data_IF_947660013877
#
_entry.id   IF_947660013877
#
_cell.length_a   1.000
_cell.length_b   1.000
_cell.length_c   1.000
_cell.angle_alpha   90.00
_cell.angle_beta   90.00
_cell.angle_gamma   90.00
#
_symmetry.space_group_name_H-M   'P 1'
#
loop_
_entity.id
_entity.type
_entity.pdbx_description
1 polymer ?
#
# COMPACT_ATOMS: atom_id res chain seq x y z
N UNK A 1 -13.33 32.65 60.15
CA UNK A 1 -12.68 32.37 59.42
C UNK A 1 -12.92 30.60 58.79
N UNK A 2 -13.53 31.02 57.78
CA UNK A 2 -14.18 29.78 56.91
C UNK A 2 -13.00 28.88 56.59
N UNK A 3 -13.17 27.51 57.43
CA UNK A 3 -12.78 26.61 57.10
C UNK A 3 -12.74 26.54 55.41
N UNK A 4 -11.20 26.20 54.73
CA UNK A 4 -11.64 25.43 53.81
C UNK A 4 -11.87 24.22 53.14
N UNK A 5 -13.53 23.90 52.48
CA UNK A 5 -13.63 22.44 52.28
C UNK A 5 -12.45 21.06 52.41
N UNK A 6 -12.61 20.09 53.02
CA UNK A 6 -12.00 19.13 53.17
C UNK A 6 -11.39 18.38 51.90
N UNK A 7 -12.15 18.96 50.57
CA UNK A 7 -11.50 18.47 49.26
C UNK A 7 -10.79 19.22 48.84
N UNK A 8 -10.59 20.90 48.93
CA UNK A 8 -9.47 21.65 48.73
C UNK A 8 -8.47 21.63 49.21
N UNK A 9 -8.75 21.24 50.72
CA UNK A 9 -7.03 20.95 51.24
C UNK A 9 -6.64 19.71 50.93
N UNK A 10 -7.48 18.31 50.47
CA UNK A 10 -6.94 17.38 49.94
C UNK A 10 -5.83 17.34 48.61
N UNK A 11 -6.67 18.93 47.92
CA UNK A 11 -5.98 19.04 46.49
C UNK A 11 -5.00 19.67 47.04
N UNK A 12 -4.95 20.69 47.77
CA UNK A 12 -3.92 21.54 48.23
C UNK A 12 -2.77 20.94 48.13
N UNK A 13 -2.64 19.39 49.09
CA UNK A 13 -1.61 18.61 49.71
C UNK A 13 -1.33 17.92 48.18
N UNK A 14 -2.00 17.42 47.46
CA UNK A 14 -1.67 16.92 46.20
C UNK A 14 -0.99 17.55 45.99
N UNK A 15 -1.62 19.05 45.02
CA UNK A 15 -0.40 20.01 44.32
C UNK A 15 1.09 19.91 44.74
N UNK A 16 0.92 20.41 46.47
CA UNK A 16 2.17 20.88 47.38
C UNK A 16 3.19 19.71 46.83
N UNK A 17 2.96 18.41 47.01
CA UNK A 17 3.36 17.01 46.91
C UNK A 17 3.79 16.45 45.42
N UNK A 18 3.44 17.33 44.60
CA UNK A 18 3.62 17.02 43.12
C UNK A 18 3.09 15.57 42.58
N UNK A 19 1.94 14.97 43.38
CA UNK A 19 1.58 13.62 43.12
C UNK A 19 0.65 14.58 41.52
N UNK A 20 0.20 15.64 41.11
CA UNK A 20 -1.13 15.61 40.52
C UNK A 20 0.19 15.57 39.23
N UNK A 21 1.33 16.50 39.37
CA UNK A 21 2.20 16.26 38.02
C UNK A 21 2.83 14.89 37.59
N UNK A 22 2.91 14.27 38.38
CA UNK A 22 3.35 13.08 38.21
C UNK A 22 2.08 12.07 37.76
N UNK A 23 1.10 11.92 38.26
CA UNK A 23 -0.15 11.69 37.06
C UNK A 23 -0.42 12.46 36.15
N UNK A 24 -0.56 13.37 35.50
CA UNK A 24 -0.58 14.33 34.74
C UNK A 24 0.34 13.97 33.72
N UNK A 25 1.78 13.75 34.25
CA UNK A 25 2.73 13.19 33.23
C UNK A 25 2.73 11.39 32.99
N UNK A 26 1.84 10.95 33.78
CA UNK A 26 1.58 9.28 33.12
C UNK A 26 0.32 9.15 31.88
N UNK A 27 -0.79 9.83 32.22
CA UNK A 27 -1.31 10.19 31.63
C UNK A 27 -1.33 10.67 29.88
N UNK A 28 -0.50 11.78 30.03
CA UNK A 28 0.08 12.36 29.09
C UNK A 28 1.06 11.66 28.02
N UNK A 29 1.89 10.66 28.63
CA UNK A 29 3.05 9.86 28.26
C UNK A 29 1.87 8.24 27.57
N UNK A 30 0.77 7.88 28.05
CA UNK A 30 0.24 6.95 27.56
C UNK A 30 -0.59 7.31 26.31
N UNK A 31 -0.84 8.99 26.43
CA UNK A 31 -2.00 8.84 25.53
C UNK A 31 -1.26 9.21 24.00
N UNK A 32 0.64 10.25 24.01
CA UNK A 32 1.48 10.25 22.89
C UNK A 32 1.87 8.84 23.10
N UNK A 33 1.99 7.85 23.74
CA UNK A 33 2.58 6.86 23.42
C UNK A 33 1.65 6.02 22.43
N UNK A 34 0.49 5.59 22.77
CA UNK A 34 -0.74 5.03 22.40
C UNK A 34 -1.01 5.59 20.65
N UNK A 35 -1.00 7.34 20.70
CA UNK A 35 -1.01 7.63 19.23
C UNK A 35 -0.04 7.32 17.83
N UNK A 36 1.50 7.50 18.77
CA UNK A 36 2.60 7.34 18.15
C UNK A 36 2.42 5.17 17.91
N UNK A 37 2.16 4.51 18.70
CA UNK A 37 2.30 3.40 17.85
C UNK A 37 0.97 3.02 16.75
N UNK A 38 0.15 3.84 17.00
CA UNK A 38 -1.00 3.77 16.11
C UNK A 38 -0.52 4.39 14.63
N UNK A 39 0.07 5.65 14.24
CA UNK A 39 0.43 6.31 13.59
C UNK A 39 1.92 5.23 12.62
N UNK A 40 2.45 4.57 13.81
CA UNK A 40 3.59 3.99 13.01
C UNK A 40 3.10 2.57 12.39
N UNK A 41 2.15 2.06 12.77
CA UNK A 41 1.19 0.96 12.38
C UNK A 41 0.71 1.47 11.06
N UNK A 42 0.07 2.29 10.70
CA UNK A 42 -0.71 3.07 9.57
C UNK A 42 0.61 3.61 8.60
N UNK A 43 2.19 3.56 8.99
CA UNK A 43 2.68 4.14 8.58
C UNK A 43 3.80 2.99 7.54
N UNK A 44 3.79 1.60 8.11
CA UNK A 44 4.18 0.36 8.08
C UNK A 44 3.30 0.04 7.11
N UNK A 45 2.29 0.10 7.27
CA UNK A 45 1.28 -0.58 6.11
C UNK A 45 1.07 -0.17 4.85
N UNK A 46 1.32 1.20 5.47
CA UNK A 46 1.41 2.34 3.65
C UNK A 46 2.50 1.87 3.41
N UNK A 47 3.50 1.80 3.28
CA UNK A 47 5.36 1.42 3.14
C UNK A 47 4.68 0.05 1.76
N UNK A 48 4.05 -0.85 2.77
CA UNK A 48 3.76 -1.60 1.41
C UNK A 48 3.09 -1.80 0.46
N UNK A 49 1.80 -0.93 1.04
CA UNK A 49 0.79 -0.47 -0.21
C UNK A 49 1.42 0.29 -1.32
N UNK A 50 2.31 0.89 -0.86
CA UNK A 50 3.21 1.96 -1.88
C UNK A 50 4.35 1.06 -2.79
N UNK A 51 4.79 0.08 -2.00
CA UNK A 51 5.83 -1.10 -2.71
C UNK A 51 4.83 -1.72 -3.96
N UNK A 52 3.56 -2.35 -3.38
CA UNK A 52 2.87 -2.63 -4.41
C UNK A 52 2.24 -1.69 -5.16
N UNK A 53 2.01 -0.62 -5.35
CA UNK A 53 1.79 0.27 -6.23
C UNK A 53 3.04 0.62 -7.20
N UNK A 54 3.93 1.19 -6.46
CA UNK A 54 5.29 0.93 -7.81
C UNK A 54 5.64 -0.35 -8.42
N UNK A 55 5.58 -1.21 -8.05
CA UNK A 55 5.65 -2.72 -8.50
C UNK A 55 4.19 -2.77 -9.69
N UNK A 56 3.26 -2.04 -9.26
CA UNK A 56 2.47 -2.41 -10.66
C UNK A 56 2.47 -1.02 -11.53
N UNK A 57 3.23 -0.18 -11.26
CA UNK A 57 3.76 1.23 -12.47
C UNK A 57 4.85 0.55 -12.92
N UNK A 58 5.84 -0.31 -12.36
CA UNK A 58 6.69 -0.66 -13.29
C UNK A 58 6.50 -1.56 -13.95
N UNK A 59 5.37 -2.68 -14.07
CA UNK A 59 4.58 -3.56 -14.79
C UNK A 59 3.88 -2.92 -15.80
N UNK A 60 3.02 -1.67 -15.83
CA UNK A 60 2.54 -0.52 -16.99
C UNK A 60 3.72 -0.25 -17.58
N UNK A 61 4.71 0.42 -16.96
CA UNK A 61 5.58 0.80 -17.69
C UNK A 61 6.62 -0.10 -18.65
N UNK A 62 7.20 -1.01 -18.47
CA UNK A 62 7.51 -2.69 -19.07
C UNK A 62 6.60 -2.56 -19.89
N UNK A 63 5.35 -3.53 -19.78
CA UNK A 63 4.14 -3.39 -21.07
C UNK A 63 4.49 -2.60 -22.37
N UNK A 64 4.37 -0.96 -21.37
CA UNK A 64 4.17 0.42 -22.44
C UNK A 64 5.59 -0.11 -23.36
N UNK A 65 6.61 0.45 -22.61
CA UNK A 65 8.18 -0.10 -23.41
C UNK A 65 7.84 -1.17 -24.33
N UNK A 66 7.61 -2.43 -23.84
CA UNK A 66 7.69 -3.62 -24.83
C UNK A 66 6.60 -3.45 -26.14
N UNK A 67 5.05 -3.04 -25.60
CA UNK A 67 3.84 -2.78 -26.85
C UNK A 67 3.99 -2.10 -27.70
N UNK A 68 4.18 -0.38 -27.09
CA UNK A 68 4.40 0.94 -27.69
C UNK A 68 5.55 0.86 -28.03
N UNK A 69 6.72 0.47 -28.56
CA UNK A 69 8.20 0.67 -28.86
C UNK A 69 8.24 2.15 -29.61
N UNK A 70 8.42 2.77 -28.63
CA UNK A 70 9.44 4.56 -29.58
C UNK A 70 10.45 4.21 -30.08
N UNK A 71 11.46 5.17 -29.76
CA UNK A 71 13.06 5.10 -30.29
C UNK A 71 13.38 4.23 -29.44
N UNK A 72 13.34 3.28 -28.31
CA UNK A 72 13.81 2.57 -27.70
C UNK A 72 13.97 1.71 -28.01
N UNK A 73 15.43 0.90 -27.60
CA UNK A 73 15.65 -0.72 -27.99
C UNK A 73 14.89 -1.45 -28.27
N UNK A 74 14.15 -2.58 -29.08
CA UNK A 74 13.52 -3.55 -29.28
C UNK A 74 13.97 -4.21 -28.01
N UNK A 75 13.15 -4.53 -27.10
CA UNK A 75 12.73 -5.73 -25.88
C UNK A 75 12.79 -7.11 -26.23
N UNK A 76 13.35 -7.95 -26.26
CA UNK A 76 12.89 -9.07 -26.62
C UNK A 76 11.99 -9.98 -25.98
N UNK A 77 11.01 -10.87 -26.23
CA UNK A 77 9.91 -11.33 -25.90
C UNK A 77 10.26 -12.00 -24.91
N UNK A 78 11.64 -12.77 -24.61
CA UNK A 78 11.94 -13.44 -23.11
C UNK A 78 12.28 -13.02 -22.08
N UNK A 79 12.96 -11.82 -22.21
CA UNK A 79 13.50 -10.83 -21.27
C UNK A 79 12.36 -10.00 -21.15
N UNK A 80 11.23 -9.37 -21.65
CA UNK A 80 9.78 -8.87 -21.32
C UNK A 80 9.01 -9.88 -20.16
N UNK A 81 9.06 -10.93 -20.80
CA UNK A 81 8.04 -12.35 -20.08
C UNK A 81 8.79 -12.36 -18.60
N UNK A 82 10.15 -12.62 -18.65
CA UNK A 82 10.95 -12.25 -17.13
C UNK A 82 10.74 -11.33 -16.35
N UNK A 83 11.08 -9.81 -17.41
CA UNK A 83 10.77 -8.82 -16.02
C UNK A 83 9.50 -9.13 -15.54
N UNK A 84 8.44 -9.23 -16.14
CA UNK A 84 6.91 -9.18 -15.79
C UNK A 84 6.85 -10.44 -14.81
N UNK A 85 6.85 -11.49 -15.07
CA UNK A 85 7.42 -12.46 -13.92
C UNK A 85 7.93 -11.93 -12.57
N UNK A 86 9.31 -11.68 -12.76
CA UNK A 86 10.00 -11.10 -11.27
C UNK A 86 8.81 -9.95 -10.58
N UNK A 87 8.46 -8.94 -11.45
CA UNK A 87 7.60 -7.85 -10.83
C UNK A 87 6.56 -8.52 -10.09
N UNK A 88 5.59 -9.27 -10.71
CA UNK A 88 4.12 -9.93 -10.41
C UNK A 88 5.24 -10.98 -9.10
N UNK A 89 5.84 -11.72 -9.04
CA UNK A 89 6.56 -12.39 -7.90
C UNK A 89 6.25 -11.61 -6.65
N UNK A 90 6.75 -10.38 -6.76
CA UNK A 90 7.08 -9.57 -5.83
C UNK A 90 5.78 -8.74 -5.40
N UNK A 91 5.24 -8.55 -6.41
CA UNK A 91 3.69 -7.87 -6.29
C UNK A 91 3.38 -8.78 -5.05
N UNK A 92 3.16 -10.23 -5.70
CA UNK A 92 2.18 -11.40 -4.73
C UNK A 92 3.18 -11.11 -3.01
N UNK A 93 4.30 -11.11 -3.50
CA UNK A 93 5.29 -11.23 -2.12
C UNK A 93 4.64 -10.28 -1.16
N UNK A 94 4.93 -8.89 -1.54
CA UNK A 94 4.16 -7.67 -1.01
C UNK A 94 2.46 -7.82 -0.67
N UNK A 95 1.70 -8.22 -1.54
CA UNK A 95 0.29 -8.65 -1.17
C UNK A 95 0.14 -9.44 0.31
N UNK A 96 1.14 -10.48 0.20
CA UNK A 96 1.20 -11.55 1.23
C UNK A 96 1.09 -10.59 2.67
N UNK A 97 2.70 -10.00 2.59
CA UNK A 97 2.60 -9.14 3.39
C UNK A 97 1.57 -8.33 4.11
N UNK A 98 0.66 -7.77 3.23
CA UNK A 98 -0.35 -6.74 2.82
C UNK A 98 -1.54 -7.28 4.16
N UNK A 99 -1.57 -8.61 3.36
CA UNK A 99 -3.24 -9.57 3.81
C UNK A 99 -2.83 -9.89 5.71
N UNK A 100 -1.58 -10.09 6.36
CA UNK A 100 -1.25 -10.01 7.22
C UNK A 100 -1.24 -8.91 8.18
N UNK A 101 -1.74 -7.47 8.18
CA UNK A 101 -1.98 -6.34 8.67
C UNK A 101 -3.11 -5.76 8.34
N UNK A 102 -4.09 -6.05 7.28
CA UNK A 102 -5.27 -5.74 7.14
C UNK A 102 -5.81 -6.70 6.23
N UNK A 103 -7.14 -6.62 6.45
CA UNK A 103 -8.38 -7.55 5.24
C UNK A 103 -8.25 -6.77 4.36
N UNK A 104 -7.85 -7.36 3.36
CA UNK A 104 -8.30 -7.22 1.81
C UNK A 104 -9.40 -7.56 1.47
N UNK A 105 -10.50 -6.53 0.90
CA UNK A 105 -11.47 -7.16 0.55
C UNK A 105 -11.18 -8.12 -1.24
N UNK A 106 -12.14 -9.35 -1.14
CA UNK A 106 -11.68 -9.94 -2.26
C UNK A 106 -10.43 -10.89 -2.66
N UNK A 107 -10.28 -11.53 -3.92
CA UNK A 107 -9.15 -12.50 -4.20
C UNK A 107 -8.32 -11.50 -4.88
N UNK A 108 -7.24 -10.98 -4.71
CA UNK A 108 -6.06 -10.78 -5.58
C UNK A 108 -5.07 -11.52 -6.21
N UNK A 109 -5.66 -13.34 -6.23
CA UNK A 109 -5.02 -14.06 -6.96
C UNK A 109 -5.26 -13.95 -8.47
N UNK A 110 -6.66 -14.11 -8.67
CA UNK A 110 -7.50 -14.18 -10.28
C UNK A 110 -6.84 -12.51 -11.12
N UNK A 111 -6.87 -12.04 -10.23
CA UNK A 111 -6.09 -10.24 -10.89
C UNK A 111 -5.04 -10.55 -11.10
N UNK A 112 -4.08 -11.17 -10.56
CA UNK A 112 -2.42 -11.49 -10.93
C UNK A 112 -2.57 -11.85 -11.82
N UNK A 113 -3.16 -13.28 -12.05
CA UNK A 113 -3.11 -13.96 -12.95
C UNK A 113 -3.50 -13.62 -14.01
N UNK A 114 -4.32 -12.93 -14.26
CA UNK A 114 -5.25 -12.05 -15.18
C UNK A 114 -3.98 -10.84 -15.86
N UNK A 115 -3.40 -9.94 -14.86
CA UNK A 115 -2.54 -9.46 -15.21
C UNK A 115 -1.35 -10.06 -16.17
N UNK A 116 -0.70 -11.16 -15.70
CA UNK A 116 -0.03 -11.38 -16.26
C UNK A 116 -0.49 -12.15 -17.57
N UNK A 117 -1.45 -12.38 -18.13
CA UNK A 117 -2.05 -12.75 -19.05
C UNK A 117 -2.25 -11.73 -20.01
N UNK A 118 -2.52 -10.88 -19.17
CA UNK A 118 -2.76 -9.29 -20.46
C UNK A 118 -1.83 -9.14 -20.79
N UNK A 119 -0.36 -9.18 -20.15
CA UNK A 119 1.14 -8.44 -20.57
C UNK A 119 1.40 -9.32 -21.45
N UNK A 120 1.28 -10.90 -21.09
CA UNK A 120 2.47 -12.14 -21.42
C UNK A 120 1.59 -12.41 -22.88
N UNK A 121 0.16 -12.34 -23.34
CA UNK A 121 -0.05 -12.86 -24.15
C UNK A 121 0.24 -12.81 -25.53
N UNK A 122 0.50 -13.83 -26.47
CA UNK A 122 1.06 -13.37 -27.60
C UNK A 122 2.51 -13.14 -27.83
N UNK A 123 3.30 -12.95 -26.59
CA UNK A 123 4.70 -11.58 -26.82
C UNK A 123 5.52 -12.07 -27.93
N UNK A 124 5.63 -13.27 -28.53
CA UNK A 124 6.33 -14.01 -29.86
C UNK A 124 5.83 -13.47 -30.87
N UNK A 125 4.08 -13.24 -31.11
CA UNK A 125 3.69 -12.40 -32.43
C UNK A 125 3.73 -10.76 -32.55
N UNK A 126 4.64 -10.30 -30.73
CA UNK A 126 4.54 -8.95 -30.89
C UNK A 126 4.43 -8.26 -32.23
N UNK A 127 5.39 -8.15 -33.18
CA UNK A 127 6.01 -8.14 -34.36
C UNK A 127 4.92 -7.75 -35.30
N UNK A 128 4.00 -8.68 -35.32
CA UNK A 128 2.74 -8.75 -36.20
C UNK A 128 1.59 -8.26 -36.18
N UNK A 129 1.66 -7.65 -34.87
CA UNK A 129 0.32 -6.44 -34.43
C UNK A 129 0.60 -4.94 -34.94
N UNK A 130 -0.41 -4.67 -35.46
CA UNK A 130 -0.49 -3.36 -35.43
C UNK A 130 -0.64 -2.46 -34.41
N UNK A 131 0.08 -0.69 -34.73
CA UNK A 131 0.12 -0.17 -33.72
C UNK A 131 -1.08 0.28 -32.59
N UNK A 132 -2.31 -0.21 -33.38
CA UNK A 132 -3.73 -0.04 -32.36
C UNK A 132 -4.14 -1.29 -31.58
N UNK A 133 -3.82 -2.70 -32.15
CA UNK A 133 -3.35 -4.11 -31.31
C UNK A 133 -2.74 -3.98 -30.36
N UNK A 134 -1.15 -3.07 -30.12
CA UNK A 134 -0.45 -2.73 -29.89
C UNK A 134 -1.08 -2.04 -28.18
N UNK A 135 -1.53 -1.33 -28.51
CA UNK A 135 -1.70 0.06 -27.77
C UNK A 135 -3.07 -0.25 -26.87
N UNK A 136 -3.91 -1.31 -27.58
CA UNK A 136 -4.97 -1.92 -26.84
C UNK A 136 -4.27 -2.75 -25.51
N UNK A 137 -3.66 -3.93 -26.09
CA UNK A 137 -2.93 -4.74 -24.65
C UNK A 137 -2.06 -3.81 -23.85
N UNK A 138 -1.68 -2.72 -24.02
CA UNK A 138 -0.80 -1.65 -23.18
C UNK A 138 -1.72 -1.12 -22.36
N UNK A 139 -3.66 -0.84 -22.64
CA UNK A 139 -4.09 -0.38 -21.81
C UNK A 139 -4.76 -1.35 -20.95
N UNK A 140 -5.27 -2.46 -21.57
CA UNK A 140 -5.56 -3.96 -20.73
C UNK A 140 -4.90 -3.98 -19.59
N UNK A 141 -3.44 -3.95 -19.72
CA UNK A 141 -2.44 -4.44 -18.61
C UNK A 141 -2.85 -2.55 -17.57
N UNK A 142 -2.57 -1.89 -17.98
CA UNK A 142 -3.10 -0.85 -17.04
C UNK A 142 -4.44 -0.66 -16.52
N UNK A 143 -5.67 -1.00 -16.96
CA UNK A 143 -6.87 -0.93 -16.42
C UNK A 143 -6.72 -2.40 -15.60
N UNK A 144 -5.90 -3.39 -15.51
CA UNK A 144 -6.23 -4.47 -14.94
C UNK A 144 -5.20 -3.94 -13.96
N UNK A 145 -3.75 -3.50 -13.54
CA UNK A 145 -3.01 -2.71 -12.76
C UNK A 145 -3.99 -1.99 -11.52
N UNK A 146 -4.58 -0.57 -12.56
CA UNK A 146 -5.78 -0.22 -11.78
C UNK A 146 -6.87 -1.22 -10.58
N UNK A 147 -7.43 -1.94 -11.54
CA UNK A 147 -8.47 -2.83 -10.38
C UNK A 147 -7.71 -3.28 -9.48
N UNK A 148 -6.48 -3.77 -9.39
CA UNK A 148 -5.41 -4.42 -7.97
C UNK A 148 -5.13 -3.26 -6.95
N UNK A 149 -5.09 -1.94 -7.49
CA UNK A 149 -4.32 -0.90 -6.85
C UNK A 149 -5.59 -0.48 -6.20
N UNK A 150 -7.02 -0.11 -6.92
CA UNK A 150 -7.80 0.19 -6.32
C UNK A 150 -8.79 -0.59 -4.68
N UNK A 151 -8.78 -1.67 -5.46
CA UNK A 151 -9.23 -2.83 -4.14
C UNK A 151 -7.96 -2.91 -2.86
N UNK A 152 -6.43 -2.50 -2.95
CA UNK A 152 -5.75 -2.70 -2.13
C UNK A 152 -6.20 -1.12 -0.99
N UNK A 153 -6.10 0.11 -2.04
CA UNK A 153 -6.38 0.98 -1.44
C UNK A 153 -7.83 1.43 -0.86
N UNK A 154 -8.78 1.01 -1.45
CA UNK A 154 -10.37 0.93 -0.90
C UNK A 154 -9.91 0.67 0.47
N UNK A 155 -9.27 -1.17 0.60
CA UNK A 155 -9.17 -1.66 1.79
C UNK A 155 -7.83 -1.41 2.84
N UNK A 156 -7.27 -0.43 2.47
CA UNK A 156 -6.29 0.42 3.85
C UNK A 156 -7.23 1.57 3.83
N UNK A 157 -8.01 2.11 3.60
CA UNK A 157 -8.79 3.30 3.47
C UNK A 157 -9.75 3.04 4.57
N UNK A 158 -10.49 1.35 4.24
CA UNK A 158 -11.41 0.84 5.32
C UNK A 158 -10.74 0.86 6.62
N UNK A 159 -9.57 0.47 6.97
CA UNK A 159 -8.68 0.18 8.13
C UNK A 159 -8.32 1.22 8.50
N UNK A 160 -7.56 2.75 8.44
CA UNK A 160 -7.35 3.35 8.88
C UNK A 160 -7.97 5.07 8.72
N UNK A 161 -8.78 4.87 7.71
CA UNK A 161 -9.61 6.35 7.54
C UNK A 161 -11.12 6.47 7.46
N UNK A 162 -11.37 5.10 7.82
CA UNK A 162 -12.84 4.92 8.46
C UNK A 162 -12.94 4.61 10.02
#
# INVERSE_FOLDING_TARGET
>A
MDELPVYLRLLQYLASSGVIAILTALIGWVFVYRNSRALQKRSETWSIVKNVSDNLKEIESASRKFWIPGDSKEIDAMSFQNEITALLAETERWLNHLKQRINIEGDYKPLIADLFKDATSNIEKAQEYDKSQRTRISVLVSKRAKIIKSLIDESYQKKFLK
#
